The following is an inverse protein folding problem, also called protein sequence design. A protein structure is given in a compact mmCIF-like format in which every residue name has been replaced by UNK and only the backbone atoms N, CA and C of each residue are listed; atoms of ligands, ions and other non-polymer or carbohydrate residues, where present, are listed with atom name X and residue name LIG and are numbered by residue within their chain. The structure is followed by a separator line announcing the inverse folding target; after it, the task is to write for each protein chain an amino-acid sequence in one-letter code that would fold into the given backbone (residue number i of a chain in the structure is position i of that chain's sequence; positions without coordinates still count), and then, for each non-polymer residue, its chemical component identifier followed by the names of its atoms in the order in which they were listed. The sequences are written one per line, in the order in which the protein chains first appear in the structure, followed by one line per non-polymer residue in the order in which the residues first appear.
data_IF_132203905813
#
_entry.id   IF_132203905813
#
_cell.length_a   1.000
_cell.length_b   1.000
_cell.length_c   1.000
_cell.angle_alpha   90.00
_cell.angle_beta   90.00
_cell.angle_gamma   90.00
#
_symmetry.space_group_name_H-M   'P 1'
#
loop_
_entity.id
_entity.type
_entity.pdbx_description
1 polymer ?
#
# COMPACT_ATOMS: atom_id res chain seq x y z
N UNK A 1 17.07 12.62 7.45
CA UNK A 1 16.82 11.71 8.31
C UNK A 1 18.24 12.58 9.61
N UNK A 2 19.55 12.58 9.44
CA UNK A 2 19.90 13.54 10.15
C UNK A 2 20.12 14.59 11.06
N UNK A 3 19.06 15.26 10.19
CA UNK A 3 18.27 16.59 10.68
C UNK A 3 17.19 15.99 12.02
N UNK A 4 16.19 14.77 11.79
CA UNK A 4 15.40 14.96 12.43
C UNK A 4 16.00 14.37 14.09
N UNK A 5 17.12 13.20 13.89
CA UNK A 5 17.83 12.46 14.78
C UNK A 5 18.56 14.05 15.87
N UNK A 6 19.32 15.00 15.00
CA UNK A 6 19.80 16.33 15.66
C UNK A 6 18.72 17.26 16.91
N UNK A 7 17.60 17.36 15.98
CA UNK A 7 16.36 18.02 16.61
C UNK A 7 15.52 16.81 18.13
N UNK A 8 15.62 15.84 17.59
CA UNK A 8 15.36 14.93 18.95
C UNK A 8 16.26 14.52 19.77
N UNK A 9 17.67 14.53 19.81
CA UNK A 9 19.13 14.80 20.89
C UNK A 9 19.16 16.22 21.50
N UNK A 10 18.85 17.39 20.46
CA UNK A 10 18.61 18.57 21.15
C UNK A 10 17.77 18.71 22.39
N UNK A 11 16.62 18.21 21.87
CA UNK A 11 15.50 18.41 22.90
C UNK A 11 15.42 17.47 23.82
N UNK A 12 15.67 16.20 24.37
CA UNK A 12 16.43 15.41 25.22
C UNK A 12 17.49 16.25 25.89
N UNK A 13 18.47 16.55 25.53
CA UNK A 13 19.31 17.59 25.93
C UNK A 13 19.20 19.02 26.81
N UNK A 14 18.21 19.43 26.00
CA UNK A 14 17.69 20.49 26.66
C UNK A 14 16.80 20.54 27.96
N UNK A 15 15.90 19.15 27.76
CA UNK A 15 14.91 18.82 28.58
C UNK A 15 15.54 18.06 30.19
N UNK A 16 17.04 17.34 29.60
CA UNK A 16 17.65 17.00 30.92
C UNK A 16 18.60 18.16 31.25
N UNK A 17 18.93 19.05 30.43
CA UNK A 17 19.63 20.35 30.90
C UNK A 17 18.28 21.05 31.73
N UNK A 18 17.72 21.30 31.31
CA UNK A 18 16.30 21.82 32.35
C UNK A 18 16.19 21.37 33.84
N UNK A 19 15.83 20.18 33.46
CA UNK A 19 15.50 18.97 34.69
C UNK A 19 16.60 19.27 35.71
N UNK A 20 17.84 19.31 35.30
CA UNK A 20 18.92 19.36 36.36
C UNK A 20 19.32 20.82 37.25
N UNK A 21 18.98 21.58 36.29
CA UNK A 21 19.15 23.39 36.65
C UNK A 21 18.11 23.80 37.54
N UNK A 22 16.71 23.46 37.10
CA UNK A 22 15.71 23.44 37.50
C UNK A 22 14.98 22.79 38.74
N UNK A 23 15.28 21.40 38.44
CA UNK A 23 14.84 20.22 39.24
C UNK A 23 15.15 20.23 40.45
N UNK A 24 16.19 21.14 41.16
CA UNK A 24 16.67 21.27 42.73
C UNK A 24 15.92 22.30 43.37
N UNK A 25 14.73 21.82 43.78
CA UNK A 25 13.82 22.45 45.11
C UNK A 25 11.94 22.12 44.86
N UNK A 26 11.93 21.42 45.37
CA UNK A 26 10.56 21.84 46.71
C UNK A 26 10.00 20.83 47.38
N UNK A 27 9.67 21.12 48.81
CA UNK A 27 9.21 20.34 49.99
C UNK A 27 8.82 18.88 49.66
N UNK A 28 8.84 17.66 50.25
CA UNK A 28 8.42 16.67 49.89
C UNK A 28 7.23 16.23 50.27
N UNK A 29 6.44 17.34 50.74
CA UNK A 29 4.91 16.61 51.08
C UNK A 29 3.89 17.44 50.23
N UNK A 30 3.96 18.31 48.99
CA UNK A 30 3.18 18.32 47.93
C UNK A 30 3.86 17.96 46.60
N UNK A 31 5.21 17.26 46.79
CA UNK A 31 5.57 16.37 45.44
C UNK A 31 4.37 15.38 44.75
N UNK A 32 4.16 14.47 45.76
CA UNK A 32 3.76 13.29 45.14
C UNK A 32 2.54 13.59 44.52
N UNK A 33 1.78 14.15 44.74
CA UNK A 33 0.57 14.46 44.04
C UNK A 33 0.72 15.00 43.07
N UNK A 34 1.46 16.07 42.72
CA UNK A 34 1.75 16.94 41.56
C UNK A 34 2.80 16.30 40.38
N UNK A 35 3.46 15.20 41.40
CA UNK A 35 3.81 14.45 40.41
C UNK A 35 3.44 13.54 40.04
N UNK A 36 2.15 13.00 40.27
CA UNK A 36 1.21 11.84 40.15
C UNK A 36 0.41 13.23 38.77
N UNK A 37 -0.25 14.16 38.95
CA UNK A 37 -0.69 15.15 37.98
C UNK A 37 -0.04 14.91 36.78
N UNK A 38 1.27 15.10 36.64
CA UNK A 38 2.18 15.25 35.73
C UNK A 38 2.82 14.17 35.08
N UNK A 39 2.14 12.45 35.87
CA UNK A 39 2.51 11.29 35.14
C UNK A 39 1.40 11.39 34.44
N UNK A 40 0.13 11.67 35.00
CA UNK A 40 -1.34 11.47 34.04
C UNK A 40 -1.01 12.13 32.87
N UNK A 41 -0.31 13.38 33.06
CA UNK A 41 -0.63 14.68 31.83
C UNK A 41 0.47 13.51 30.78
N UNK A 42 1.41 13.42 31.05
CA UNK A 42 2.81 12.61 30.07
C UNK A 42 2.18 11.55 29.49
N UNK A 43 1.17 10.70 30.58
CA UNK A 43 0.84 9.61 30.01
C UNK A 43 -0.27 9.88 28.82
N UNK A 44 -0.98 10.86 29.03
CA UNK A 44 -2.18 11.16 28.09
C UNK A 44 -1.57 11.54 27.06
N UNK A 45 -0.42 12.76 26.91
CA UNK A 45 0.30 13.13 25.49
C UNK A 45 1.01 12.00 25.10
N UNK A 46 1.20 10.99 25.16
CA UNK A 46 1.87 9.81 24.96
C UNK A 46 0.78 9.25 24.12
N UNK A 47 -0.28 8.87 25.09
CA UNK A 47 -1.14 8.45 24.10
C UNK A 47 -1.84 8.57 22.55
N UNK A 48 -2.00 10.33 22.85
CA UNK A 48 -2.60 11.20 22.26
C UNK A 48 -1.55 10.74 20.59
N UNK A 49 -0.07 11.35 21.06
CA UNK A 49 0.59 11.14 20.23
C UNK A 49 0.67 10.21 19.27
N UNK A 50 0.63 8.66 19.74
CA UNK A 50 0.68 7.61 19.13
C UNK A 50 -0.65 7.68 18.80
N UNK A 51 -2.22 7.70 19.33
CA UNK A 51 -2.94 7.72 18.11
C UNK A 51 -3.28 8.33 16.88
N UNK A 52 -2.51 9.59 17.04
CA UNK A 52 -2.55 10.52 16.35
C UNK A 52 -1.74 9.73 15.06
N UNK A 53 -0.46 9.28 15.50
CA UNK A 53 0.37 8.51 14.28
C UNK A 53 -0.32 7.34 13.96
N UNK A 54 -1.17 6.53 15.02
CA UNK A 54 -1.84 5.15 14.09
C UNK A 54 -2.39 5.74 13.05
N UNK A 55 -3.73 6.55 13.84
CA UNK A 55 -4.78 7.02 12.34
C UNK A 55 -3.90 7.86 11.23
N UNK A 56 -3.35 8.31 11.03
CA UNK A 56 -2.43 8.92 9.88
C UNK A 56 -1.63 7.49 9.26
N UNK A 57 -1.22 6.54 10.09
CA UNK A 57 -0.54 5.58 9.44
C UNK A 57 -1.99 4.59 8.40
N UNK A 58 -3.10 4.60 9.39
CA UNK A 58 -4.04 3.87 8.60
C UNK A 58 -4.72 4.63 7.47
N UNK A 59 -4.93 5.57 7.52
CA UNK A 59 -4.92 6.44 5.93
C UNK A 59 -4.43 6.52 5.16
N UNK A 60 -3.01 6.52 5.44
CA UNK A 60 -2.01 5.96 4.32
C UNK A 60 -2.13 4.75 3.50
N UNK A 61 -2.19 3.79 4.47
CA UNK A 61 -2.28 2.57 3.70
C UNK A 61 -3.91 2.51 2.97
N UNK A 62 -4.80 2.74 3.96
CA UNK A 62 -5.91 2.57 3.03
C UNK A 62 -5.76 2.76 1.87
N UNK A 63 -5.08 4.51 2.00
CA UNK A 63 -5.38 5.15 0.55
C UNK A 63 -4.78 4.60 -0.46
N UNK A 64 -3.28 3.52 -0.26
CA UNK A 64 -2.45 3.22 -1.33
C UNK A 64 -2.99 1.91 -1.90
N UNK A 65 -3.94 1.21 -0.54
CA UNK A 65 -4.41 -0.19 -1.01
C UNK A 65 -5.38 0.48 -1.98
N UNK A 66 -6.13 1.48 -1.63
CA UNK A 66 -7.76 1.87 -2.69
C UNK A 66 -6.78 2.26 -3.96
N UNK A 67 -5.95 2.89 -4.40
CA UNK A 67 -5.42 3.45 -5.44
C UNK A 67 -4.47 2.63 -6.12
N UNK A 68 -4.56 0.91 -5.37
CA UNK A 68 -3.62 -0.23 -6.48
C UNK A 68 -5.03 -0.72 -7.11
N UNK A 69 -6.04 -0.89 -6.07
CA UNK A 69 -7.26 -1.62 -6.69
C UNK A 69 -7.84 -0.85 -7.93
N UNK A 70 -7.84 0.86 -8.10
CA UNK A 70 -8.34 1.75 -8.88
C UNK A 70 -7.17 1.57 -10.11
N UNK A 71 -5.96 1.37 -9.96
CA UNK A 71 -5.61 1.20 -11.10
C UNK A 71 -5.37 -0.03 -11.68
N UNK A 72 -5.43 -1.38 -11.13
CA UNK A 72 -6.09 -2.25 -11.82
C UNK A 72 -7.19 -2.72 -12.59
N UNK A 73 -8.09 -2.17 -11.43
CA UNK A 73 -9.90 -1.66 -12.23
C UNK A 73 -9.35 -1.28 -13.71
N UNK A 74 -8.76 -0.18 -13.67
CA UNK A 74 -8.40 0.71 -15.58
C UNK A 74 -7.72 -0.26 -15.82
N UNK A 75 -6.36 -0.94 -15.51
CA UNK A 75 -5.88 -1.42 -16.66
C UNK A 75 -6.96 -2.73 -17.10
N UNK A 76 -7.54 -3.17 -16.41
CA UNK A 76 -8.15 -4.02 -17.56
C UNK A 76 -9.27 -4.02 -18.02
N UNK A 77 -10.15 -2.37 -17.60
CA UNK A 77 -11.42 -2.09 -17.89
C UNK A 77 -10.12 -1.21 -19.79
N UNK A 78 -9.14 -0.80 -19.88
CA UNK A 78 -8.62 -0.50 -21.22
C UNK A 78 -8.06 -1.67 -22.09
N UNK A 79 -7.77 -2.70 -21.13
CA UNK A 79 -7.82 -4.69 -22.25
C UNK A 79 -9.53 -4.52 -22.95
N UNK A 80 -10.00 -4.30 -22.21
CA UNK A 80 -11.49 -4.07 -22.61
C UNK A 80 -11.97 -3.54 -23.63
N UNK A 81 -11.43 -2.05 -23.75
CA UNK A 81 -11.89 -1.08 -24.43
C UNK A 81 -10.54 -1.75 -26.31
N UNK A 82 -9.81 -2.02 -25.72
CA UNK A 82 -8.45 -2.28 -27.02
C UNK A 82 -9.50 -3.49 -27.58
N UNK A 83 -9.90 -4.73 -26.68
CA UNK A 83 -10.93 -5.65 -27.53
C UNK A 83 -11.71 -5.30 -28.32
N UNK A 84 -12.92 -3.93 -27.77
CA UNK A 84 -13.83 -3.84 -28.89
C UNK A 84 -13.40 -3.05 -29.83
N UNK A 85 -12.11 -2.49 -29.82
CA UNK A 85 -11.77 -1.99 -31.13
C UNK A 85 -11.64 -2.95 -32.17
N UNK A 86 -10.99 -4.18 -31.44
CA UNK A 86 -10.53 -5.19 -32.56
C UNK A 86 -11.83 -5.97 -33.60
N UNK A 87 -12.52 -4.72 -33.50
CA UNK A 87 -14.34 -5.30 -34.70
C UNK A 87 -14.08 -4.87 -35.73
N UNK A 88 -13.16 -4.10 -36.24
CA UNK A 88 -12.78 -3.30 -37.47
C UNK A 88 -11.59 -4.21 -37.99
N UNK A 89 -11.39 -4.92 -37.15
CA UNK A 89 -9.51 -5.11 -37.46
C UNK A 89 -9.44 -6.51 -38.58
N UNK A 90 -8.76 -6.10 -39.56
CA UNK A 90 -8.93 -7.88 -40.88
C UNK A 90 -8.55 -8.78 -39.78
N UNK A 91 -8.69 -10.04 -40.44
CA UNK A 91 -8.18 -11.47 -40.24
C UNK A 91 -7.09 -11.54 -41.09
N UNK A 92 -6.23 -12.03 -40.87
CA UNK A 92 -5.96 -13.11 -39.46
C UNK A 92 -5.79 -12.00 -37.73
N UNK A 93 -5.36 -10.82 -38.40
CA UNK A 93 -4.76 -9.95 -36.86
C UNK A 93 -5.32 -9.94 -36.19
N UNK A 94 -7.28 -9.63 -36.13
CA UNK A 94 -8.46 -9.56 -34.99
C UNK A 94 -8.27 -10.60 -34.15
N UNK A 95 -8.07 -11.91 -34.45
CA UNK A 95 -8.31 -13.05 -34.23
C UNK A 95 -6.71 -13.73 -33.20
N UNK A 96 -5.72 -13.25 -33.41
CA UNK A 96 -4.71 -13.51 -32.53
C UNK A 96 -4.68 -11.84 -31.55
N UNK A 97 -4.70 -10.87 -32.09
CA UNK A 97 -4.81 -9.67 -31.05
C UNK A 97 -5.57 -9.51 -29.84
N UNK A 98 -7.48 -10.54 -30.30
CA UNK A 98 -8.20 -11.25 -29.44
C UNK A 98 -7.66 -12.25 -28.55
N UNK A 99 -6.82 -12.91 -29.12
CA UNK A 99 -6.55 -13.92 -28.17
C UNK A 99 -5.48 -13.47 -27.50
N UNK A 100 -4.43 -12.63 -27.57
CA UNK A 100 -3.58 -12.33 -26.74
C UNK A 100 -4.12 -11.37 -25.80
N UNK A 101 -5.26 -11.10 -25.89
CA UNK A 101 -5.82 -9.57 -24.86
C UNK A 101 -7.08 -10.17 -23.92
N UNK A 102 -7.06 -11.85 -23.98
CA UNK A 102 -7.99 -12.51 -23.36
C UNK A 102 -6.44 -13.50 -23.03
N UNK A 103 -5.32 -13.63 -23.22
CA UNK A 103 -4.17 -14.31 -22.21
C UNK A 103 -3.72 -13.29 -21.41
N UNK A 104 -3.98 -11.87 -22.02
CA UNK A 104 -3.28 -10.84 -20.83
C UNK A 104 -3.89 -10.55 -19.56
N UNK A 105 -5.38 -10.78 -19.54
CA UNK A 105 -5.51 -10.78 -17.76
C UNK A 105 -5.39 -11.87 -17.14
N UNK A 106 -4.94 -13.30 -18.01
CA UNK A 106 -5.22 -14.10 -17.25
C UNK A 106 -3.45 -14.54 -16.72
N UNK A 107 -3.00 -14.37 -17.52
CA UNK A 107 -1.66 -13.93 -16.55
C UNK A 107 -0.81 -13.18 -15.86
N UNK A 108 -2.15 -12.08 -16.31
CA UNK A 108 -1.97 -11.08 -15.03
C UNK A 108 -2.48 -11.66 -13.69
N UNK A 109 -3.62 -12.03 -13.52
CA UNK A 109 -3.82 -12.22 -11.80
C UNK A 109 -3.29 -13.96 -11.87
N UNK A 110 -2.77 -14.88 -12.45
CA UNK A 110 -2.71 -16.14 -12.52
C UNK A 110 -1.17 -16.24 -12.26
N UNK A 111 -0.11 -15.75 -12.54
CA UNK A 111 1.08 -15.52 -12.58
C UNK A 111 1.64 -14.76 -12.19
N UNK A 112 1.38 -12.71 -12.49
CA UNK A 112 2.04 -11.79 -12.09
C UNK A 112 1.52 -11.60 -10.80
N UNK A 113 0.29 -11.52 -10.47
CA UNK A 113 -0.10 -11.01 -9.08
C UNK A 113 0.63 -11.68 -8.13
N UNK A 114 0.62 -13.11 -7.96
CA UNK A 114 1.12 -13.65 -6.46
C UNK A 114 2.80 -13.07 -6.60
N UNK A 115 3.71 -12.89 -8.04
CA UNK A 115 4.79 -12.11 -7.59
C UNK A 115 4.88 -10.84 -7.28
N UNK A 116 3.82 -9.89 -7.28
CA UNK A 116 4.24 -8.61 -6.80
C UNK A 116 4.04 -8.50 -5.32
N UNK A 117 3.77 -9.80 -4.45
CA UNK A 117 3.54 -9.54 -3.10
C UNK A 117 5.90 -9.76 -2.58
N UNK A 118 6.40 -10.03 -3.72
CA UNK A 118 7.57 -9.55 -3.61
C UNK A 118 8.25 -8.64 -4.06
N UNK A 119 7.38 -7.67 -4.97
CA UNK A 119 7.98 -6.75 -6.14
C UNK A 119 8.85 -7.24 -7.21
N UNK A 120 8.13 -7.99 -7.35
CA UNK A 120 8.64 -8.99 -8.86
C UNK A 120 7.29 -8.69 -10.34
N UNK A 121 8.19 -8.51 -11.41
CA UNK A 121 6.93 -9.38 -11.87
C UNK A 121 7.07 -10.41 -13.19
N UNK A 122 5.99 -10.54 -13.60
CA UNK A 122 6.30 -11.62 -14.71
C UNK A 122 6.44 -12.07 -15.90
N UNK A 123 7.72 -12.80 -16.47
CA UNK A 123 8.23 -12.69 -17.99
C UNK A 123 7.14 -12.86 -19.51
N UNK A 124 6.62 -13.63 -18.79
CA UNK A 124 5.69 -14.18 -19.95
C UNK A 124 4.62 -13.26 -20.29
N UNK A 125 4.31 -12.49 -18.77
CA UNK A 125 3.11 -11.42 -18.80
C UNK A 125 3.77 -10.18 -19.86
N UNK A 126 4.91 -9.93 -19.67
CA UNK A 126 5.64 -8.65 -19.99
C UNK A 126 5.46 -9.21 -21.58
N UNK A 127 6.59 -10.50 -22.21
CA UNK A 127 6.17 -10.73 -23.91
C UNK A 127 4.95 -10.82 -23.99
N UNK A 128 3.63 -11.50 -23.65
CA UNK A 128 2.35 -10.72 -24.16
C UNK A 128 1.76 -9.21 -24.01
N UNK A 129 2.32 -8.78 -23.25
CA UNK A 129 1.99 -7.49 -23.44
C UNK A 129 2.94 -6.90 -25.02
N UNK A 130 4.13 -6.73 -24.96
CA UNK A 130 4.98 -6.74 -25.89
C UNK A 130 4.52 -7.02 -26.99
N UNK A 131 4.33 -8.74 -27.15
CA UNK A 131 3.60 -9.20 -29.13
C UNK A 131 2.10 -8.26 -28.99
N UNK A 132 1.18 -7.96 -28.24
CA UNK A 132 0.23 -7.80 -28.57
C UNK A 132 0.67 -5.77 -28.78
N UNK A 133 1.88 -5.00 -28.27
CA UNK A 133 2.07 -3.66 -29.06
C UNK A 133 2.32 -3.89 -30.13
N UNK A 134 3.19 -5.15 -30.62
CA UNK A 134 3.70 -5.07 -32.06
C UNK A 134 2.49 -5.39 -32.93
N UNK A 135 1.54 -6.55 -32.69
CA UNK A 135 0.67 -7.00 -33.31
C UNK A 135 -0.28 -5.76 -33.89
N UNK A 136 -0.64 -4.77 -32.91
CA UNK A 136 -1.59 -3.81 -33.23
C UNK A 136 -0.46 -2.57 -34.33
N UNK A 137 0.72 -2.69 -33.62
CA UNK A 137 1.93 -1.85 -34.57
C UNK A 137 2.01 -1.83 -36.11
N UNK A 138 1.41 -3.56 -36.33
CA UNK A 138 1.56 -4.16 -37.58
C UNK A 138 0.34 -3.66 -38.39
N UNK A 139 -1.18 -3.70 -37.85
CA UNK A 139 -2.08 -3.37 -38.75
C UNK A 139 -1.77 -2.11 -39.94
N UNK A 140 -2.72 -2.48 -40.68
CA UNK A 140 -2.56 -1.44 -42.02
C UNK A 140 -3.16 -0.23 -41.45
N UNK A 141 -2.56 0.73 -42.55
CA UNK A 141 -2.87 1.99 -42.15
C UNK A 141 -3.96 2.52 -43.13
N UNK A 142 -5.14 1.47 -44.06
CA UNK A 142 -6.08 1.33 -44.97
C UNK A 142 -6.85 0.48 -44.66
N UNK A 143 -8.09 0.15 -44.78
CA UNK A 143 -9.02 1.39 -44.46
C UNK A 143 -8.87 2.40 -43.71
N UNK A 144 -9.58 3.51 -43.68
CA UNK A 144 -9.51 5.13 -42.73
C UNK A 144 -10.26 4.41 -41.36
N UNK A 145 -10.87 3.69 -41.17
CA UNK A 145 -11.59 2.99 -39.94
C UNK A 145 -10.57 2.03 -39.38
N UNK A 146 -10.06 1.60 -40.15
CA UNK A 146 -8.35 0.23 -39.32
C UNK A 146 -7.64 1.28 -39.08
N UNK A 147 -7.11 2.04 -39.72
CA UNK A 147 -6.01 3.20 -39.67
C UNK A 147 -6.86 3.63 -38.05
N UNK A 148 -8.19 4.55 -38.01
CA UNK A 148 -8.26 5.32 -36.60
C UNK A 148 -8.44 4.03 -35.29
N UNK A 149 -9.07 2.69 -35.68
CA UNK A 149 -9.06 2.15 -34.50
C UNK A 149 -7.23 1.50 -33.89
N UNK A 150 -6.76 1.37 -35.02
CA UNK A 150 -5.12 1.25 -34.54
C UNK A 150 -4.51 2.23 -33.60
N UNK A 151 -5.22 3.50 -34.44
CA UNK A 151 -4.35 4.85 -33.39
C UNK A 151 -5.13 4.92 -31.88
N UNK A 152 -5.74 4.60 -31.96
CA UNK A 152 -6.85 4.22 -30.57
C UNK A 152 -6.58 3.14 -29.66
N UNK A 153 -6.23 2.22 -30.40
CA UNK A 153 -5.68 1.15 -29.24
C UNK A 153 -4.08 0.75 -28.91
N UNK A 154 -3.59 1.81 -29.58
CA UNK A 154 -1.92 1.88 -29.20
C UNK A 154 -2.16 3.29 -28.08
N UNK A 155 -2.88 4.05 -28.32
CA UNK A 155 -3.30 5.10 -26.80
C UNK A 155 -4.03 4.08 -25.88
N UNK A 156 -5.16 3.14 -25.94
CA UNK A 156 -5.20 2.21 -24.67
C UNK A 156 -3.72 1.50 -23.98
N UNK A 157 -3.01 1.48 -25.21
CA UNK A 157 -2.19 0.24 -24.65
C UNK A 157 -1.56 1.14 -24.57
N UNK A 158 -1.07 2.45 -24.50
CA UNK A 158 -0.10 3.17 -23.72
C UNK A 158 -0.42 3.42 -22.24
N UNK A 159 -1.74 3.36 -22.24
CA UNK A 159 -2.86 3.48 -20.84
C UNK A 159 -2.44 2.27 -20.03
N UNK A 160 -2.51 0.80 -20.69
CA UNK A 160 -2.39 -0.50 -20.41
C UNK A 160 -0.60 -0.62 -19.18
N UNK A 161 0.30 0.06 -20.60
CA UNK A 161 1.50 -0.14 -20.08
C UNK A 161 1.53 0.78 -18.84
N UNK A 162 1.28 1.81 -18.95
CA UNK A 162 1.44 2.90 -17.89
C UNK A 162 0.92 2.63 -16.46
N UNK A 163 -0.17 1.88 -16.64
CA UNK A 163 -1.11 1.69 -15.59
C UNK A 163 -0.18 0.29 -14.62
N UNK A 164 -0.01 -0.71 -15.37
CA UNK A 164 0.68 -1.64 -15.01
C UNK A 164 2.72 -1.55 -14.67
N UNK A 165 3.27 -0.68 -15.42
CA UNK A 165 4.19 0.24 -14.66
C UNK A 165 3.75 0.61 -12.97
N UNK A 166 2.64 1.31 -12.94
CA UNK A 166 2.19 1.89 -11.31
C UNK A 166 2.09 0.69 -10.82
N UNK A 167 1.34 -0.23 -11.19
CA UNK A 167 0.91 -1.15 -10.33
C UNK A 167 2.42 -2.04 -9.76
N UNK A 168 3.81 -2.00 -10.64
CA UNK A 168 4.35 -3.17 -10.34
C UNK A 168 5.35 -1.70 -8.98
N UNK A 169 5.49 -0.54 -9.62
CA UNK A 169 6.13 0.54 -8.52
C UNK A 169 5.49 0.60 -7.31
N UNK A 170 3.62 0.44 -6.92
CA UNK A 170 3.26 0.12 -5.97
C UNK A 170 3.48 -1.35 -5.25
N UNK A 171 4.51 -2.46 -6.07
CA UNK A 171 4.80 -3.62 -5.41
C UNK A 171 5.81 -3.39 -4.37
N UNK A 172 6.71 -2.41 -4.54
CA UNK A 172 7.66 -1.46 -3.42
C UNK A 172 7.02 -1.57 -2.20
N UNK A 173 6.22 -1.51 -1.82
CA UNK A 173 5.16 -0.94 -0.43
C UNK A 173 5.28 0.24 -0.17
N UNK A 174 5.48 0.77 0.99
CA UNK A 174 5.49 1.99 1.51
C UNK A 174 6.35 2.59 0.96
N UNK A 175 5.77 4.03 0.61
CA UNK A 175 6.94 5.36 0.65
C UNK A 175 7.03 5.61 1.77
N UNK A 176 8.20 7.00 1.47
CA UNK A 176 8.83 6.85 2.30
C UNK A 176 7.50 7.77 4.01
N UNK A 177 7.13 8.16 3.67
CA UNK A 177 5.51 8.63 4.31
C UNK A 177 5.43 7.57 5.62
N UNK A 178 4.97 7.14 4.78
CA UNK A 178 4.17 5.87 5.40
C UNK A 178 5.20 4.66 6.31
N UNK A 179 6.33 4.67 5.95
CA UNK A 179 7.41 4.45 6.60
C UNK A 179 7.67 4.81 7.52
N UNK A 180 7.74 6.62 7.90
CA UNK A 180 8.19 6.97 9.37
C UNK A 180 6.99 7.05 9.94
N UNK A 181 5.65 6.98 9.29
CA UNK A 181 4.85 6.77 9.80
C UNK A 181 4.49 5.47 11.05
N UNK A 182 4.43 4.60 10.23
CA UNK A 182 4.94 2.64 11.15
C UNK A 182 6.23 3.18 12.05
N UNK A 183 6.91 3.60 12.17
CA UNK A 183 8.03 3.89 12.96
C UNK A 183 7.60 4.48 13.71
N UNK A 184 6.78 5.67 13.21
CA UNK A 184 5.87 6.66 14.74
C UNK A 184 5.16 5.63 15.59
N UNK A 185 4.05 4.88 14.91
CA UNK A 185 3.60 4.15 15.37
C UNK A 185 4.18 3.21 16.81
N UNK A 186 5.43 2.33 15.56
CA UNK A 186 5.83 1.16 16.79
C UNK A 186 6.46 2.51 17.87
N UNK A 187 6.70 3.56 17.50
CA UNK A 187 7.58 4.09 19.20
C UNK A 187 6.86 4.78 19.78
N UNK A 188 5.56 4.85 19.32
CA UNK A 188 4.18 5.51 20.60
C UNK A 188 4.16 4.44 21.13
N UNK A 189 3.84 2.90 20.53
CA UNK A 189 3.28 1.93 21.16
C UNK A 189 4.10 1.45 22.46
N UNK A 190 5.52 1.35 21.91
CA UNK A 190 6.48 0.85 22.93
C UNK A 190 6.56 1.84 23.94
N UNK A 191 6.52 3.34 23.50
CA UNK A 191 6.67 4.43 24.81
C UNK A 191 4.94 3.97 25.57
N UNK A 192 3.97 3.94 25.60
CA UNK A 192 2.50 3.56 25.69
C UNK A 192 3.37 2.69 27.45
N UNK A 193 3.88 1.52 26.47
CA UNK A 193 4.56 0.38 27.60
C UNK A 193 5.44 0.45 28.21
N UNK A 194 6.51 1.65 27.98
CA UNK A 194 7.90 1.80 28.90
C UNK A 194 7.88 3.00 30.16
N UNK A 195 7.02 4.15 29.12
CA UNK A 195 6.45 5.21 30.26
C UNK A 195 5.90 4.57 32.05
N UNK A 196 4.81 3.71 31.77
CA UNK A 196 4.19 3.25 32.91
C UNK A 196 5.13 2.75 33.98
N UNK A 197 6.39 1.64 33.31
CA UNK A 197 7.23 1.11 34.04
C UNK A 197 8.26 2.01 34.73
N UNK A 198 8.18 3.33 34.22
CA UNK A 198 9.38 4.26 34.45
C UNK A 198 8.48 4.41 36.05
N UNK A 199 7.68 4.44 36.01
CA UNK A 199 6.54 5.08 37.27
C UNK A 199 6.61 4.40 38.97
N UNK A 200 7.36 3.20 38.29
CA UNK A 200 7.54 2.27 39.25
C UNK A 200 6.05 1.01 39.60
N UNK A 201 6.11 0.55 38.99
CA UNK A 201 4.86 -0.73 39.29
C UNK A 201 5.48 -1.65 40.78
N UNK A 202 4.89 -1.80 41.46
CA UNK A 202 4.50 -3.29 42.19
C UNK A 202 4.55 -4.60 41.39
N UNK A 203 5.12 -5.39 41.64
CA UNK A 203 5.44 -6.72 40.86
C UNK A 203 3.73 -7.71 41.25
N UNK A 204 2.81 -7.32 41.57
CA UNK A 204 1.85 -7.47 41.96
C UNK A 204 1.36 -8.23 40.87
N UNK A 205 0.51 -9.11 40.72
CA UNK A 205 0.13 -9.79 39.65
C UNK A 205 -0.79 -9.12 39.00
N UNK A 206 -1.85 -8.86 39.72
CA UNK A 206 -2.68 -7.68 38.99
C UNK A 206 -2.09 -6.72 38.01
N UNK A 207 -1.39 -5.84 38.58
CA UNK A 207 -0.30 -5.32 37.74
C UNK A 207 0.31 -5.64 36.26
N UNK A 208 1.15 -7.16 36.72
CA UNK A 208 1.49 -8.01 35.90
C UNK A 208 0.57 -8.08 34.75
N UNK A 209 -0.74 -8.55 34.90
CA UNK A 209 -1.89 -8.82 34.07
C UNK A 209 -2.26 -7.78 33.05
N UNK A 210 -2.80 -6.59 33.82
CA UNK A 210 -2.95 -5.70 32.61
C UNK A 210 -1.79 -4.94 31.79
N UNK A 211 -0.61 -4.61 32.67
CA UNK A 211 0.74 -4.30 31.24
C UNK A 211 1.20 -5.54 30.74
N UNK A 212 0.39 -6.90 31.14
CA UNK A 212 0.57 -7.86 29.71
C UNK A 212 -0.43 -7.97 28.69
N UNK A 213 -1.74 -7.26 29.06
CA UNK A 213 -3.46 -7.09 28.53
C UNK A 213 -2.51 -5.76 27.72
N UNK A 214 -2.16 -4.63 27.77
CA UNK A 214 -1.91 -3.37 27.09
C UNK A 214 -0.84 -3.85 25.84
N UNK A 215 0.00 -4.46 26.80
CA UNK A 215 1.39 -5.12 25.96
C UNK A 215 0.66 -5.57 24.64
N UNK A 216 -0.10 -6.53 24.74
CA UNK A 216 -0.71 -6.96 23.98
C UNK A 216 -1.50 -7.08 22.69
N UNK A 217 -2.27 -5.97 23.25
CA UNK A 217 -3.21 -5.38 22.40
C UNK A 217 -1.95 -4.61 21.61
N UNK A 218 -1.29 -3.65 22.05
CA UNK A 218 -0.89 -2.67 21.28
C UNK A 218 0.20 -3.79 20.49
N UNK A 219 1.05 -4.70 20.81
CA UNK A 219 1.81 -5.70 19.87
C UNK A 219 1.08 -5.98 18.77
N UNK A 220 -0.43 -6.51 19.31
CA UNK A 220 -1.09 -6.98 17.88
C UNK A 220 -1.45 -5.51 16.86
N UNK A 221 -1.68 -4.02 17.55
CA UNK A 221 -1.62 -3.73 16.57
C UNK A 221 -0.67 -3.28 15.49
N UNK A 222 0.91 -2.87 16.41
CA UNK A 222 1.64 -2.64 15.27
C UNK A 222 2.19 -4.38 14.29
N UNK A 223 1.80 -5.13 14.70
CA UNK A 223 1.66 -6.57 14.20
C UNK A 223 1.10 -6.12 12.50
N UNK A 224 -0.33 -5.71 12.66
CA UNK A 224 -1.15 -5.51 11.87
C UNK A 224 -0.45 -4.30 11.39
N UNK A 225 -0.23 -3.45 11.61
CA UNK A 225 0.21 -2.13 10.77
C UNK A 225 1.47 -2.78 10.00
N UNK A 226 2.29 -3.72 10.61
CA UNK A 226 3.37 -3.97 10.16
C UNK A 226 3.09 -5.46 8.47
N UNK A 227 2.20 -5.60 8.85
CA UNK A 227 1.52 -6.52 8.11
C UNK A 227 1.17 -5.57 6.86
N UNK A 228 0.52 -4.47 6.70
CA UNK A 228 0.07 -3.62 6.01
C UNK A 228 0.67 -2.88 5.26
N UNK A 229 2.32 -3.37 5.25
CA UNK A 229 3.38 -2.60 4.65
C UNK A 229 3.38 -2.74 2.93
N UNK A 230 2.35 -3.22 2.24
CA UNK A 230 2.49 -3.80 0.80
C UNK A 230 0.97 -3.87 0.61
N UNK A 231 0.58 -3.93 -0.67
CA UNK A 231 -1.10 -3.78 -1.15
C UNK A 231 -1.07 -4.88 -1.47
N UNK A 232 -0.16 -6.09 -1.91
CA UNK A 232 -0.75 -7.12 -2.44
C UNK A 232 -0.19 -8.55 -1.58
N UNK A 233 -0.02 -8.03 -0.30
CA UNK A 233 0.52 -9.48 0.50
C UNK A 233 -0.30 -9.01 2.02
N UNK A 234 -0.14 -10.01 2.48
CA UNK A 234 -1.01 -9.87 4.06
C UNK A 234 -2.36 -10.02 3.77
N UNK A 235 -3.37 -9.95 4.71
CA UNK A 235 -4.84 -10.46 5.01
C UNK A 235 -5.58 -9.40 4.04
N UNK A 236 -5.45 -8.33 4.11
CA UNK A 236 -5.89 -7.08 3.49
C UNK A 236 -5.48 -6.47 2.60
N UNK A 237 -5.08 -7.64 1.47
CA UNK A 237 -4.39 -7.50 0.20
C UNK A 237 -5.22 -7.01 -0.73
N UNK A 238 -4.90 -6.63 -1.76
CA UNK A 238 -5.70 -6.11 -3.14
C UNK A 238 -5.60 -7.54 -4.04
N UNK A 239 -6.93 -8.04 -4.07
CA UNK A 239 -6.88 -8.94 -5.38
C UNK A 239 -6.89 -8.93 -6.46
N UNK A 240 -6.77 -10.10 -7.49
CA UNK A 240 -7.04 -9.88 -8.89
C UNK A 240 -8.36 -9.27 -9.42
N UNK A 241 -9.05 -8.98 -8.89
CA UNK A 241 -10.36 -9.49 -8.93
C UNK A 241 -11.10 -8.73 -10.18
N UNK A 242 -10.38 -7.68 -11.30
CA UNK A 242 -10.71 -6.88 -11.53
C UNK A 242 -10.22 -7.80 -13.29
N UNK A 243 -8.97 -8.48 -13.18
CA UNK A 243 -8.63 -8.88 -14.12
C UNK A 243 -9.30 -10.17 -14.49
N UNK A 244 -9.79 -11.05 -13.11
CA UNK A 244 -10.74 -12.12 -13.68
C UNK A 244 -11.96 -11.95 -14.10
N UNK A 245 -12.90 -10.66 -13.50
CA UNK A 245 -13.63 -10.07 -14.21
C UNK A 245 -13.78 -9.78 -15.44
N UNK A 246 -12.68 -9.38 -15.88
CA UNK A 246 -12.61 -8.77 -17.30
C UNK A 246 -12.45 -10.19 -18.02
N UNK A 247 -11.69 -10.53 -17.95
CA UNK A 247 -11.57 -12.05 -18.53
C UNK A 247 -12.79 -12.88 -18.68
N UNK A 248 -13.93 -12.75 -18.09
CA UNK A 248 -15.23 -13.78 -17.95
C UNK A 248 -15.68 -12.97 -19.27
N UNK A 249 -15.75 -11.14 -18.93
CA UNK A 249 -16.08 -10.29 -19.68
C UNK A 249 -16.01 -10.96 -21.05
N UNK A 250 -14.45 -10.88 -21.42
CA UNK A 250 -14.02 -11.39 -22.94
C UNK A 250 -14.16 -12.93 -23.36
N UNK A 251 -14.67 -13.86 -22.50
CA UNK A 251 -14.98 -14.90 -22.88
C UNK A 251 -16.68 -14.95 -22.65
N UNK A 252 -17.31 -14.00 -22.54
CA UNK A 252 -18.88 -14.16 -22.47
C UNK A 252 -19.14 -13.64 -23.93
N UNK A 253 -18.32 -13.06 -25.11
CA UNK A 253 -18.19 -12.19 -26.61
C UNK A 253 -18.19 -13.43 -27.29
N UNK A 254 -19.11 -13.19 -28.19
CA UNK A 254 -19.52 -14.50 -29.07
C UNK A 254 -18.57 -14.38 -30.20
N UNK A 255 -17.62 -15.22 -30.51
CA UNK A 255 -16.91 -14.85 -31.57
C UNK A 255 -17.93 -15.03 -32.63
N UNK A 256 -18.15 -13.85 -33.26
CA UNK A 256 -18.78 -13.49 -34.17
C UNK A 256 -18.37 -14.85 -35.68
N UNK A 257 -19.18 -15.99 -35.93
CA UNK A 257 -18.77 -16.43 -36.67
C UNK A 257 -19.10 -15.66 -38.35
N UNK A 258 -17.95 -15.57 -38.69
CA UNK A 258 -18.37 -14.93 -40.18
C UNK A 258 -19.29 -14.78 -40.97
N UNK A 259 -19.84 -13.48 -40.78
CA UNK A 259 -20.83 -12.98 -41.92
C UNK A 259 -19.80 -12.20 -43.28
#
# INVERSE_FOLDING_TARGET
MWTGLVIVLASVVVTALALLLFGRSRAHDQADDRDADSRGFLGAVISGLFIVALAFYVVIVWEESGAAGDNASREAAAVADVYWQTAVMPQPQRDHIRSLLTEYPKLVAEREWPKLAAGESDDRTSETLNSLHTEILSLPASPDQVKSARERSLERMREITDLRRDRLDSAGGLDNTGRIMLIGTIAGAVAMVVFPMMIGFTARKRHILQMSLTSAVLALVCVLCAGMTQPFDGVLRVEPEAFTSVTEELAGIPVEANR
#
